data_IF_023456451283
#
_entry.id   IF_023456451283
#
_cell.length_a   1.000
_cell.length_b   1.000
_cell.length_c   1.000
_cell.angle_alpha   90.00
_cell.angle_beta   90.00
_cell.angle_gamma   90.00
#
_symmetry.space_group_name_H-M   'P 1'
#
loop_
_entity.id
_entity.type
_entity.pdbx_description
1 polymer ?
#
# COMPACT_ATOMS: atom_id res chain seq x y z
N UNK A 1 -15.33 9.43 5.02
CA UNK A 1 -14.78 10.58 5.37
C UNK A 1 -13.89 11.21 6.46
N UNK A 2 -13.35 12.33 5.76
CA UNK A 2 -12.01 12.71 6.21
C UNK A 2 -12.70 13.07 8.00
N UNK A 3 -12.20 12.40 8.83
CA UNK A 3 -12.69 13.03 10.25
C UNK A 3 -11.62 13.97 10.95
N UNK A 4 -10.60 14.83 10.38
CA UNK A 4 -10.15 15.81 10.94
C UNK A 4 -10.80 17.43 10.31
N UNK A 5 -10.78 18.18 11.28
CA UNK A 5 -11.43 19.77 11.17
C UNK A 5 -10.49 20.28 9.90
N UNK A 6 -11.26 20.61 8.82
CA UNK A 6 -10.52 21.42 7.62
C UNK A 6 -10.18 22.89 8.12
N UNK A 7 -8.93 23.16 7.58
CA UNK A 7 -8.13 24.60 7.87
C UNK A 7 -7.73 24.19 9.36
N UNK A 8 -7.39 23.46 10.24
CA UNK A 8 -6.58 23.32 11.51
C UNK A 8 -5.49 22.65 11.44
N UNK A 9 -4.24 23.04 11.98
CA UNK A 9 -3.02 22.29 11.89
C UNK A 9 -2.81 21.79 13.14
N UNK A 10 -3.92 21.30 14.06
CA UNK A 10 -3.55 20.43 15.08
C UNK A 10 -4.67 19.34 15.23
N UNK A 11 -4.75 18.33 15.64
CA UNK A 11 -5.47 17.32 15.89
C UNK A 11 -6.63 18.05 16.31
N UNK A 12 -7.59 18.10 15.71
CA UNK A 12 -9.43 18.24 15.96
C UNK A 12 -10.17 17.17 15.28
N UNK A 13 -10.56 15.90 15.95
CA UNK A 13 -11.52 14.98 14.62
C UNK A 13 -12.84 16.34 14.81
N UNK A 14 -13.77 15.97 13.67
CA UNK A 14 -14.58 16.43 13.73
C UNK A 14 -15.88 15.43 14.24
N UNK A 15 -15.34 14.20 14.46
CA UNK A 15 -16.37 12.85 15.38
C UNK A 15 -15.39 12.35 15.61
N UNK A 16 -15.40 12.20 17.49
CA UNK A 16 -14.33 11.04 17.83
C UNK A 16 -14.49 9.74 17.85
N UNK A 17 -13.15 9.05 17.57
CA UNK A 17 -13.17 7.75 17.45
C UNK A 17 -13.99 7.35 15.35
N UNK A 18 -13.98 8.65 14.94
CA UNK A 18 -14.06 8.22 13.34
C UNK A 18 -13.04 7.91 12.37
N UNK A 19 -12.86 7.28 11.43
CA UNK A 19 -11.32 7.03 10.45
C UNK A 19 -11.28 8.09 10.07
N UNK A 20 -10.15 8.56 9.49
CA UNK A 20 -9.49 9.41 8.81
C UNK A 20 -8.84 9.26 7.50
N UNK A 21 -8.42 10.04 6.40
CA UNK A 21 -7.65 9.91 5.72
C UNK A 21 -5.51 9.79 6.31
N UNK A 22 -5.18 9.10 6.28
CA UNK A 22 -4.02 8.46 6.72
C UNK A 22 -2.70 8.79 5.20
N UNK A 23 -3.26 9.05 3.98
CA UNK A 23 -2.71 9.04 3.17
C UNK A 23 -3.65 10.53 2.41
N UNK A 24 -4.40 10.18 1.53
CA UNK A 24 -5.10 11.42 0.87
C UNK A 24 -5.07 10.75 -0.16
N UNK A 25 -5.56 9.33 -1.07
CA UNK A 25 -6.43 9.08 -1.91
C UNK A 25 -7.41 9.48 -2.70
N UNK A 26 -7.81 9.91 -1.74
CA UNK A 26 -9.83 10.48 -2.19
C UNK A 26 -9.02 12.10 -3.31
N UNK A 27 -8.12 12.80 -3.13
CA UNK A 27 -7.62 13.77 -3.63
C UNK A 27 -7.16 13.12 -4.92
N UNK A 28 -6.56 12.23 -5.34
CA UNK A 28 -6.34 11.59 -6.64
C UNK A 28 -7.65 11.63 -6.98
N UNK A 29 -8.83 10.65 -6.90
CA UNK A 29 -10.02 10.92 -7.46
C UNK A 29 -10.45 12.12 -8.44
N UNK A 30 -10.31 12.82 -7.47
CA UNK A 30 -10.49 14.65 -7.61
C UNK A 30 -9.56 14.85 -9.10
N UNK A 31 -8.59 14.42 -9.05
CA UNK A 31 -7.12 15.34 -9.95
C UNK A 31 -7.56 14.14 -11.01
N UNK A 32 -8.23 13.20 -11.13
CA UNK A 32 -8.03 12.53 -12.17
C UNK A 32 -9.49 12.84 -12.92
N UNK A 33 -11.00 12.91 -12.22
CA UNK A 33 -12.21 13.10 -12.99
C UNK A 33 -11.45 14.42 -13.58
N UNK A 34 -11.26 15.72 -13.11
CA UNK A 34 -10.99 16.74 -13.37
C UNK A 34 -9.90 16.65 -15.13
N UNK A 35 -9.17 15.90 -15.05
CA UNK A 35 -8.20 15.88 -15.88
C UNK A 35 -8.63 14.91 -16.97
N UNK A 36 -9.51 13.75 -16.95
CA UNK A 36 -10.81 13.35 -17.65
C UNK A 36 -11.57 13.75 -18.31
N UNK A 37 -12.15 15.30 -17.56
CA UNK A 37 -12.94 15.99 -18.35
C UNK A 37 -12.11 16.95 -19.09
N UNK A 38 -11.36 17.58 -18.69
CA UNK A 38 -10.33 18.52 -19.06
C UNK A 38 -10.48 18.02 -20.71
N UNK A 39 -9.54 16.77 -20.74
CA UNK A 39 -8.89 15.96 -22.09
C UNK A 39 -10.35 15.82 -22.98
N UNK A 40 -10.88 15.37 -22.10
CA UNK A 40 -12.65 14.90 -23.59
C UNK A 40 -13.03 16.35 -23.63
N UNK A 41 -13.15 17.39 -23.40
CA UNK A 41 -13.13 18.79 -24.20
C UNK A 41 -12.16 19.35 -25.23
N UNK A 42 -11.10 18.97 -24.57
CA UNK A 42 -9.94 19.40 -25.72
C UNK A 42 -10.30 18.60 -26.88
N UNK A 43 -10.61 17.19 -26.88
CA UNK A 43 -10.70 16.06 -27.79
C UNK A 43 -12.01 16.62 -28.95
N UNK A 44 -12.95 16.69 -27.91
CA UNK A 44 -14.12 17.34 -28.78
C UNK A 44 -13.97 18.78 -29.42
N UNK A 45 -13.37 19.16 -28.86
CA UNK A 45 -12.97 20.56 -29.43
C UNK A 45 -12.11 20.76 -30.98
N UNK A 46 -11.30 19.73 -30.59
CA UNK A 46 -9.89 19.82 -31.52
C UNK A 46 -10.02 18.48 -32.79
N UNK A 47 -11.52 17.97 -32.46
CA UNK A 47 -11.97 16.06 -33.17
C UNK A 47 -11.10 15.18 -33.07
N UNK A 48 -10.11 15.23 -31.86
CA UNK A 48 -9.42 14.31 -31.67
C UNK A 48 -9.71 12.92 -31.37
N UNK A 49 -8.94 11.98 -32.28
CA UNK A 49 -10.00 10.19 -31.60
C UNK A 49 -9.05 10.02 -30.67
N UNK A 50 -10.13 8.86 -30.16
CA UNK A 50 -9.59 8.30 -28.63
C UNK A 50 -10.79 8.07 -28.09
N UNK A 51 -10.40 7.23 -26.50
CA UNK A 51 -11.16 6.85 -25.81
C UNK A 51 -10.94 6.99 -24.34
N UNK A 52 -10.97 7.93 -23.42
CA UNK A 52 -10.81 7.86 -22.41
C UNK A 52 -11.71 6.67 -20.90
N UNK A 53 -11.15 6.84 -20.25
CA UNK A 53 -11.80 5.76 -19.12
C UNK A 53 -11.31 5.79 -17.81
N UNK A 54 -12.08 5.68 -17.04
CA UNK A 54 -11.68 6.00 -15.72
C UNK A 54 -12.15 4.61 -15.21
N UNK A 55 -10.93 4.06 -14.35
CA UNK A 55 -11.13 2.83 -13.37
C UNK A 55 -10.96 3.54 -11.94
N UNK A 56 -12.04 3.25 -10.98
CA UNK A 56 -12.08 3.48 -9.55
C UNK A 56 -11.27 2.63 -8.76
N UNK A 57 -10.37 3.27 -8.44
CA UNK A 57 -9.76 1.97 -7.27
C UNK A 57 -10.80 1.88 -6.27
N UNK A 58 -10.84 0.67 -5.93
CA UNK A 58 -11.79 0.36 -4.48
C UNK A 58 -10.59 -0.24 -3.77
N UNK A 59 -10.64 -0.22 -2.34
CA UNK A 59 -9.93 -0.92 -1.57
C UNK A 59 -8.66 -1.20 -1.94
N UNK A 60 -7.95 0.33 -1.98
CA UNK A 60 -6.04 -0.01 -2.32
C UNK A 60 -5.46 -0.23 -1.51
N UNK A 61 -5.70 -0.01 -0.09
CA UNK A 61 -4.95 -0.02 1.22
C UNK A 61 -5.23 -1.58 1.29
N UNK A 62 -6.13 -2.61 0.90
CA UNK A 62 -6.21 -4.01 1.09
C UNK A 62 -5.55 -4.75 -0.11
N UNK A 63 -5.10 -3.74 -1.65
CA UNK A 63 -4.80 -4.40 -2.36
C UNK A 63 -5.82 -5.27 -3.42
N UNK A 64 -7.01 -4.70 -3.43
CA UNK A 64 -8.55 -5.16 -3.85
C UNK A 64 -8.24 -5.53 -5.13
N UNK A 65 -8.44 -4.35 -6.01
CA UNK A 65 -9.52 -4.70 -7.16
C UNK A 65 -8.61 -3.87 -8.47
N UNK A 66 -7.13 -4.00 -8.29
CA UNK A 66 -6.41 -3.77 -9.40
C UNK A 66 -6.36 -4.67 -10.61
N UNK A 67 -5.84 -5.84 -9.46
CA UNK A 67 -5.43 -7.02 -9.73
C UNK A 67 -6.40 -7.74 -10.04
N UNK A 68 -7.01 -8.00 -10.16
CA UNK A 68 -8.45 -8.12 -10.58
C UNK A 68 -9.29 -7.64 -11.58
N UNK A 69 -9.05 -6.30 -12.29
CA UNK A 69 -8.97 -5.82 -13.37
C UNK A 69 -8.36 -6.43 -14.31
N UNK A 70 -6.88 -6.16 -13.77
CA UNK A 70 -5.73 -7.05 -14.92
C UNK A 70 -5.73 -8.27 -15.28
N UNK A 71 -6.36 -9.30 -14.04
CA UNK A 71 -6.76 -10.42 -14.48
C UNK A 71 -8.02 -10.75 -15.21
N UNK A 72 -9.12 -10.02 -15.20
CA UNK A 72 -10.25 -9.97 -16.21
C UNK A 72 -10.25 -9.24 -17.52
N UNK A 73 -8.91 -8.68 -17.78
CA UNK A 73 -8.93 -8.15 -18.97
C UNK A 73 -9.54 -6.97 -19.09
N UNK A 74 -9.68 -6.03 -18.59
CA UNK A 74 -10.26 -5.00 -18.28
C UNK A 74 -9.17 -3.92 -19.41
N UNK A 75 -7.95 -4.32 -19.27
CA UNK A 75 -6.84 -3.12 -19.96
C UNK A 75 -6.52 -3.62 -21.30
N UNK A 76 -7.38 -4.73 -22.25
CA UNK A 76 -7.20 -5.40 -23.03
C UNK A 76 -7.62 -4.13 -24.04
N UNK A 77 -6.60 -3.64 -24.65
CA UNK A 77 -7.00 -2.36 -25.98
C UNK A 77 -6.70 -1.07 -25.18
N UNK A 78 -6.37 -1.03 -24.18
CA UNK A 78 -5.54 -0.23 -23.24
C UNK A 78 -4.16 0.80 -23.84
N UNK A 79 -4.04 1.67 -24.51
CA UNK A 79 -2.61 2.36 -24.82
C UNK A 79 -1.92 2.71 -23.67
N UNK A 80 -1.93 3.23 -22.53
CA UNK A 80 -1.32 4.03 -21.58
C UNK A 80 -2.56 4.01 -20.41
N UNK A 81 -1.83 3.59 -19.49
CA UNK A 81 -2.70 4.02 -18.02
C UNK A 81 -1.46 5.24 -17.17
N UNK A 82 -2.40 6.42 -16.94
CA UNK A 82 -2.22 7.44 -16.38
C UNK A 82 -2.67 7.39 -14.69
N UNK A 83 -1.53 6.82 -14.12
CA UNK A 83 -2.52 6.85 -12.33
C UNK A 83 -1.69 8.04 -11.69
N UNK A 84 -2.32 8.51 -10.64
CA UNK A 84 -1.93 9.40 -9.80
C UNK A 84 -1.89 9.00 -8.11
N UNK A 85 -0.77 9.78 -7.53
CA UNK A 85 -0.50 9.34 -6.17
C UNK A 85 -0.04 10.71 -5.35
N UNK A 86 -0.13 10.82 -4.06
CA UNK A 86 0.30 11.95 -3.27
C UNK A 86 1.56 11.88 -3.21
N UNK A 87 2.06 13.18 -3.34
CA UNK A 87 3.45 13.59 -2.71
C UNK A 87 3.88 15.23 -2.05
N UNK A 88 4.86 15.84 -2.03
CA UNK A 88 5.01 16.82 -1.57
C UNK A 88 5.55 17.55 -2.70
N UNK A 89 5.39 16.77 -3.64
CA UNK A 89 5.96 17.83 -5.13
C UNK A 89 5.03 17.15 -6.09
N UNK A 90 5.36 18.08 -7.53
CA UNK A 90 4.75 17.51 -8.43
C UNK A 90 6.06 16.68 -9.30
N UNK A 91 5.90 15.57 -9.28
CA UNK A 91 7.13 14.56 -9.98
C UNK A 91 6.41 13.36 -10.59
N UNK A 92 7.32 12.64 -10.98
CA UNK A 92 6.99 11.41 -11.80
C UNK A 92 8.74 10.55 -11.87
N UNK A 93 8.55 9.39 -11.90
CA UNK A 93 10.08 8.23 -11.89
C UNK A 93 9.60 7.68 -12.60
N UNK A 94 10.85 7.04 -13.11
CA UNK A 94 11.05 5.46 -13.97
C UNK A 94 12.58 4.29 -13.21
N UNK A 95 12.09 3.30 -13.78
CA UNK A 95 13.26 2.33 -13.38
C UNK A 95 12.78 1.57 -12.48
N UNK A 96 13.95 1.31 -11.92
CA UNK A 96 13.57 -0.32 -10.85
C UNK A 96 12.62 0.96 -9.71
N UNK A 97 11.65 -0.02 -9.54
CA UNK A 97 10.68 0.04 -8.35
C UNK A 97 11.17 0.45 -7.13
N UNK A 98 10.56 1.74 -6.30
CA UNK A 98 11.01 2.26 -4.84
C UNK A 98 10.04 1.34 -4.26
N UNK A 99 8.99 1.06 -4.51
CA UNK A 99 8.25 -0.04 -4.04
C UNK A 99 8.30 -1.23 -4.05
N UNK A 100 7.82 -1.74 -3.40
CA UNK A 100 7.62 -3.17 -2.72
C UNK A 100 6.30 -3.86 -3.46
N UNK A 101 6.00 -5.40 -3.84
CA UNK A 101 5.18 -5.98 -4.02
C UNK A 101 4.92 -6.50 -2.94
N UNK A 102 3.26 -7.22 -2.48
CA UNK A 102 3.10 -7.63 -1.42
C UNK A 102 1.96 -8.92 -1.42
N UNK A 103 2.06 -9.45 -0.23
CA UNK A 103 1.15 -10.81 -0.16
C UNK A 103 0.86 -10.59 1.15
N UNK A 104 -0.46 -10.62 1.59
CA UNK A 104 -0.97 -10.57 2.30
C UNK A 104 -1.83 -11.55 2.67
N UNK A 105 -1.54 -11.53 3.56
CA UNK A 105 -2.45 -13.69 3.89
C UNK A 105 -2.48 -13.82 5.60
N UNK A 106 -3.16 -14.25 5.56
CA UNK A 106 -4.22 -14.85 7.27
C UNK A 106 -4.06 -15.97 7.79
N UNK A 107 -3.38 -16.48 8.45
CA UNK A 107 -3.37 -17.92 8.83
C UNK A 107 -4.13 -18.10 10.09
N UNK A 108 -4.71 -19.37 10.11
CA UNK A 108 -6.06 -19.29 11.15
C UNK A 108 -5.78 -21.19 11.91
N UNK A 109 -5.42 -21.12 12.58
CA UNK A 109 -5.39 -22.43 13.75
C UNK A 109 -6.54 -22.69 14.23
N UNK A 110 -6.65 -24.10 14.52
CA UNK A 110 -8.05 -24.46 14.96
C UNK A 110 -7.34 -25.34 16.13
N UNK A 111 -7.45 -25.24 17.22
CA UNK A 111 -7.57 -26.25 18.64
C UNK A 111 -8.39 -26.83 18.95
N UNK A 112 -8.20 -27.05 20.22
CA UNK A 112 -9.19 -27.26 21.24
C UNK A 112 -9.42 -27.01 22.54
N UNK A 113 -10.75 -26.50 23.11
CA UNK A 113 -10.84 -26.08 24.17
C UNK A 113 -10.69 -26.95 25.29
N UNK A 114 -10.19 -26.34 26.17
CA UNK A 114 -10.14 -26.79 27.41
C UNK A 114 -10.01 -26.01 28.94
N UNK A 115 -10.24 -26.28 30.36
CA UNK A 115 -10.24 -25.56 31.32
C UNK A 115 -8.89 -25.77 31.57
N UNK A 116 -8.19 -24.08 31.56
CA UNK A 116 -6.67 -23.85 31.50
C UNK A 116 -6.11 -24.68 33.25
N UNK A 117 -6.90 -24.69 33.79
CA UNK A 117 -6.61 -25.04 35.24
C UNK A 117 -7.03 -26.44 36.06
N UNK A 118 -8.32 -26.82 35.13
CA UNK A 118 -8.76 -28.11 35.26
C UNK A 118 -8.17 -29.20 34.81
N UNK A 119 -8.46 -28.88 33.22
CA UNK A 119 -8.01 -30.62 32.36
C UNK A 119 -7.05 -30.00 31.24
N UNK A 120 -6.33 -28.99 31.39
CA UNK A 120 -5.25 -28.74 29.94
C UNK A 120 -4.78 -29.36 28.99
N UNK A 121 -4.53 -30.74 29.38
CA UNK A 121 -3.93 -31.63 28.95
C UNK A 121 -5.02 -32.35 27.90
N UNK A 122 -6.37 -31.80 28.15
CA UNK A 122 -7.49 -31.95 26.95
C UNK A 122 -7.43 -31.05 25.76
N UNK A 123 -6.94 -30.27 25.86
CA UNK A 123 -7.08 -28.63 25.10
C UNK A 123 -6.06 -28.82 24.27
N UNK A 124 -5.69 -28.20 23.22
CA UNK A 124 -4.87 -27.82 21.87
C UNK A 124 -5.12 -26.43 21.83
N UNK A 125 -3.76 -25.74 22.27
CA UNK A 125 -3.89 -24.14 21.78
C UNK A 125 -3.55 -23.33 20.62
N UNK A 126 -4.67 -22.72 20.06
CA UNK A 126 -4.52 -22.63 18.66
C UNK A 126 -3.29 -20.83 18.90
N UNK A 127 -3.52 -20.56 20.10
CA UNK A 127 -2.49 -19.09 20.17
C UNK A 127 -1.08 -19.71 20.14
N UNK A 128 -0.88 -21.12 20.73
CA UNK A 128 0.67 -21.45 20.78
C UNK A 128 1.13 -21.45 19.49
N UNK A 129 0.04 -22.22 18.36
CA UNK A 129 0.64 -21.94 17.36
C UNK A 129 0.87 -20.94 16.42
N UNK A 130 -0.08 -20.12 16.57
CA UNK A 130 0.16 -18.40 16.39
C UNK A 130 1.61 -18.01 16.57
N UNK A 131 1.71 -18.22 17.94
CA UNK A 131 2.81 -17.52 18.71
C UNK A 131 4.80 -18.35 18.09
N UNK A 132 4.74 -19.62 18.12
CA UNK A 132 5.80 -20.63 17.65
C UNK A 132 5.89 -20.19 16.12
N UNK A 133 4.68 -19.83 15.22
CA UNK A 133 4.84 -19.63 13.59
C UNK A 133 4.96 -18.26 14.03
N UNK A 134 5.03 -17.04 15.03
CA UNK A 134 5.84 -15.78 14.66
C UNK A 134 6.78 -16.10 15.25
N UNK A 135 7.53 -16.63 16.44
CA UNK A 135 8.54 -17.16 16.46
C UNK A 135 9.67 -17.82 15.73
N UNK A 136 9.05 -18.67 14.47
CA UNK A 136 9.85 -19.81 13.94
C UNK A 136 10.22 -18.44 12.74
N UNK A 137 8.91 -17.54 12.10
CA UNK A 137 9.15 -16.12 10.96
C UNK A 137 10.38 -15.34 11.43
N UNK A 138 10.29 -14.72 12.84
CA UNK A 138 11.47 -13.96 13.16
C UNK A 138 12.57 -14.49 13.18
N UNK A 139 12.89 -15.85 13.67
CA UNK A 139 14.20 -16.49 13.36
C UNK A 139 14.88 -16.82 12.01
N UNK A 140 13.88 -16.58 11.00
CA UNK A 140 13.91 -16.72 9.18
C UNK A 140 14.11 -15.37 8.86
N UNK A 141 13.78 -14.16 9.78
CA UNK A 141 14.15 -12.91 9.43
C UNK A 141 15.79 -12.55 8.81
N UNK A 142 16.49 -13.24 9.85
CA UNK A 142 18.26 -12.97 9.72
C UNK A 142 18.84 -13.16 8.07
N UNK A 143 17.96 -14.27 7.71
CA UNK A 143 18.56 -14.95 6.91
C UNK A 143 17.43 -14.77 5.74
N UNK A 144 16.49 -13.38 5.41
CA UNK A 144 16.34 -12.88 4.35
C UNK A 144 17.18 -12.07 3.88
N UNK A 145 16.75 -11.42 2.79
CA UNK A 145 17.79 -10.52 1.69
C UNK A 145 17.11 -8.97 2.66
N UNK A 146 18.23 -8.18 2.49
CA UNK A 146 17.82 -6.85 2.95
C UNK A 146 17.41 -6.05 2.69
N UNK A 147 16.64 -6.28 1.30
CA UNK A 147 15.22 -5.27 0.77
C UNK A 147 13.28 -5.71 1.61
N UNK A 148 13.79 -7.10 2.16
CA UNK A 148 12.08 -7.91 2.65
C UNK A 148 11.85 -6.91 3.79
N UNK A 149 10.54 -6.44 3.65
CA UNK A 149 9.60 -6.36 4.94
C UNK A 149 8.77 -7.37 5.54
N UNK A 150 8.62 -7.59 6.06
CA UNK A 150 7.57 -8.31 6.54
C UNK A 150 6.86 -7.42 7.92
N UNK A 151 5.82 -7.75 8.26
CA UNK A 151 4.58 -7.26 9.73
C UNK A 151 3.44 -8.26 9.88
N UNK A 152 2.95 -8.19 11.14
CA UNK A 152 1.86 -9.12 11.52
C UNK A 152 0.96 -8.37 12.56
N UNK A 153 -0.13 -8.74 12.80
CA UNK A 153 -0.75 -8.65 14.12
C UNK A 153 -1.75 -10.04 14.14
N UNK A 154 -1.79 -10.09 15.49
CA UNK A 154 -2.85 -11.30 15.82
C UNK A 154 -4.11 -10.92 16.17
N UNK A 155 -4.88 -11.38 14.64
CA UNK A 155 -6.00 -11.09 14.78
C UNK A 155 -7.18 -11.28 15.37
N UNK A 156 -7.09 -12.86 16.32
CA UNK A 156 -7.62 -13.34 16.79
C UNK A 156 -6.39 -13.72 18.24
N UNK A 157 -6.94 -13.80 19.41
CA UNK A 157 -5.78 -14.97 19.96
C UNK A 157 -6.38 -15.60 21.34
N UNK A 158 -8.04 -15.71 21.41
CA UNK A 158 -8.79 -16.43 22.66
C UNK A 158 -9.37 -15.66 22.98
N UNK A 159 -10.30 -15.63 23.84
CA UNK A 159 -11.64 -15.45 24.54
C UNK A 159 -11.28 -14.62 26.36
N UNK A 160 -10.12 -15.74 26.82
CA UNK A 160 -10.25 -15.35 28.34
C UNK A 160 -9.23 -16.33 28.58
N UNK A 161 -7.81 -15.94 29.17
CA UNK A 161 -6.94 -16.40 30.10
C UNK A 161 -7.01 -17.78 30.34
N UNK A 162 -8.30 -18.31 30.85
CA UNK A 162 -8.69 -19.74 32.13
C UNK A 162 -8.81 -20.47 30.76
N UNK A 163 -9.04 -20.32 29.63
CA UNK A 163 -9.53 -21.16 28.43
C UNK A 163 -8.76 -21.41 27.57
N UNK A 164 -8.68 -22.83 27.21
CA UNK A 164 -7.53 -23.25 26.40
C UNK A 164 -7.87 -22.48 24.74
N UNK A 165 -7.04 -21.41 24.08
CA UNK A 165 -7.79 -21.02 23.17
C UNK A 165 -8.14 -22.14 21.34
N UNK A 166 -9.42 -22.28 21.40
CA UNK A 166 -9.63 -23.20 20.39
C UNK A 166 -9.49 -22.81 18.40
N UNK A 167 -9.44 -21.76 18.60
CA UNK A 167 -9.04 -20.83 17.74
C UNK A 167 -8.63 -19.49 17.82
N UNK A 168 -7.31 -19.08 17.17
CA UNK A 168 -6.57 -18.02 16.81
C UNK A 168 -6.28 -18.04 15.24
N UNK A 169 -6.04 -16.54 15.48
CA UNK A 169 -5.38 -16.00 13.72
C UNK A 169 -4.37 -15.04 13.51
N UNK A 170 -3.77 -15.15 12.68
CA UNK A 170 -2.70 -13.83 12.42
C UNK A 170 -2.10 -13.80 11.09
N UNK A 171 -2.20 -12.34 10.72
CA UNK A 171 -2.41 -11.75 9.23
C UNK A 171 -1.04 -11.22 8.99
N UNK A 172 -0.37 -11.36 7.78
CA UNK A 172 0.54 -11.08 8.19
C UNK A 172 1.12 -10.83 6.30
N UNK A 173 1.81 -9.42 6.01
CA UNK A 173 2.41 -8.79 5.25
C UNK A 173 3.99 -9.42 4.66
N UNK A 174 3.88 -9.82 3.64
CA UNK A 174 5.10 -10.16 2.98
C UNK A 174 5.75 -9.25 1.99
N UNK A 175 6.71 -8.70 1.90
CA UNK A 175 6.96 -7.64 1.25
C UNK A 175 8.50 -7.73 0.42
N UNK A 176 8.70 -7.69 -0.98
CA UNK A 176 9.75 -7.51 -1.24
C UNK A 176 10.28 -6.92 -2.84
N UNK A 177 10.88 -6.53 -3.16
CA UNK A 177 10.88 -5.79 -4.63
C UNK A 177 10.83 -6.71 -6.05
N UNK A 178 11.01 -8.10 -6.07
CA UNK A 178 10.63 -9.06 -7.38
C UNK A 178 9.53 -9.64 -6.50
N UNK A 179 8.60 -10.34 -7.67
CA UNK A 179 7.24 -11.43 -7.58
C UNK A 179 8.08 -12.41 -6.65
N UNK A 180 9.18 -12.77 -7.89
CA UNK A 180 9.67 -14.11 -7.45
C UNK A 180 10.65 -14.28 -5.99
N UNK A 181 11.16 -13.13 -5.22
CA UNK A 181 11.22 -13.49 -4.16
C UNK A 181 10.30 -13.17 -3.06
N UNK A 182 9.24 -12.84 -3.43
CA UNK A 182 7.54 -12.66 -2.73
C UNK A 182 7.12 -14.46 -2.71
N UNK A 183 7.15 -14.96 -3.33
CA UNK A 183 6.67 -16.22 -4.13
C UNK A 183 7.17 -16.77 -2.70
N UNK A 184 8.92 -16.67 -2.72
CA UNK A 184 9.69 -17.57 -1.95
C UNK A 184 9.42 -17.52 -0.33
N UNK A 185 9.54 -16.34 -0.15
CA UNK A 185 9.26 -15.82 1.30
C UNK A 185 7.55 -16.51 1.84
N UNK A 186 7.01 -16.19 0.72
CA UNK A 186 5.27 -16.81 1.22
C UNK A 186 5.55 -18.55 1.56
N UNK A 187 6.41 -19.16 0.52
CA UNK A 187 6.19 -20.31 0.68
C UNK A 187 7.22 -21.19 1.72
N UNK A 188 7.76 -19.83 2.25
CA UNK A 188 9.00 -20.51 3.72
C UNK A 188 7.66 -20.06 4.70
N UNK A 189 6.81 -19.20 4.75
CA UNK A 189 6.08 -19.08 5.51
C UNK A 189 4.92 -20.08 5.63
N UNK A 190 4.47 -20.82 4.83
CA UNK A 190 3.63 -21.58 4.60
C UNK A 190 4.28 -22.69 5.36
N UNK A 191 5.40 -23.06 5.59
CA UNK A 191 6.31 -23.75 5.73
C UNK A 191 6.38 -23.67 7.30
N UNK A 192 6.63 -22.64 7.77
CA UNK A 192 6.78 -22.19 9.20
C UNK A 192 5.34 -22.21 10.14
N UNK A 193 4.14 -22.41 9.23
CA UNK A 193 2.97 -22.24 10.17
C UNK A 193 2.38 -23.69 9.60
N UNK A 194 2.79 -24.64 8.56
CA UNK A 194 2.37 -25.85 9.09
C UNK A 194 3.36 -26.76 9.74
N UNK A 195 4.68 -26.16 10.60
CA UNK A 195 5.47 -26.60 11.43
C UNK A 195 4.90 -26.17 12.86
N UNK A 196 4.29 -25.08 12.63
CA UNK A 196 3.72 -24.47 14.02
C UNK A 196 2.44 -25.74 14.46
N UNK A 197 1.86 -25.81 13.58
CA UNK A 197 0.24 -26.52 13.59
C UNK A 197 1.04 -28.07 13.94
N UNK A 198 1.73 -28.62 13.45
CA UNK A 198 2.53 -29.98 13.98
C UNK A 198 3.14 -29.97 15.18
N UNK A 199 3.88 -28.88 15.54
CA UNK A 199 3.59 -28.52 17.24
C UNK A 199 2.88 -28.68 18.00
N UNK A 200 2.06 -28.22 17.74
CA UNK A 200 0.97 -27.64 18.65
C UNK A 200 -0.51 -28.91 18.91
N UNK A 201 -0.13 -29.81 17.51
CA UNK A 201 -1.73 -30.96 17.04
C UNK A 201 -2.65 -29.85 16.77
N UNK A 202 -2.18 -28.96 16.30
CA UNK A 202 -3.81 -28.00 15.63
C UNK A 202 -3.86 -27.98 13.96
N UNK A 203 -5.27 -28.11 14.11
CA UNK A 203 -5.13 -27.48 12.46
C UNK A 203 -4.89 -25.90 11.72
N UNK A 204 -4.76 -25.83 10.65
CA UNK A 204 -3.86 -24.87 10.08
C UNK A 204 -4.79 -24.83 8.57
N UNK A 205 -5.22 -23.45 8.39
CA UNK A 205 -5.55 -23.01 6.81
C UNK A 205 -4.96 -21.60 6.42
N UNK A 206 -5.42 -21.03 5.58
CA UNK A 206 -4.78 -19.74 5.24
C UNK A 206 -6.02 -19.01 4.39
N UNK A 207 -5.80 -17.56 4.36
CA UNK A 207 -6.39 -16.72 3.61
C UNK A 207 -5.92 -15.74 2.78
N UNK A 208 -5.63 -16.05 1.51
CA UNK A 208 -4.87 -14.79 0.69
C UNK A 208 -5.66 -13.60 0.46
N UNK A 209 -5.69 -12.05 1.46
CA UNK A 209 -6.33 -11.22 1.60
C UNK A 209 -6.11 -10.44 0.73
N UNK A 210 -5.01 -10.10 -0.21
CA UNK A 210 -4.68 -9.64 -1.35
C UNK A 210 -3.31 -9.85 -2.06
N UNK A 211 -3.05 -9.52 -2.69
CA UNK A 211 -0.81 -9.47 -3.23
C UNK A 211 -1.46 -8.31 -4.63
N UNK A 212 -0.21 -7.80 -4.86
CA UNK A 212 0.34 -7.37 -5.63
C UNK A 212 1.85 -7.16 -6.28
N UNK A 213 1.93 -7.13 -7.36
CA UNK A 213 3.20 -7.01 -8.08
C UNK A 213 4.30 -6.00 -8.06
N UNK A 214 5.57 -6.35 -7.79
CA UNK A 214 6.22 -4.56 -7.67
C UNK A 214 5.81 -4.35 -9.00
N UNK A 215 6.07 -2.64 -8.90
CA UNK A 215 5.55 -2.05 -10.18
C UNK A 215 6.94 -1.94 -11.40
N UNK A 216 5.88 -2.18 -12.60
CA UNK A 216 7.18 -1.95 -13.74
C UNK A 216 7.60 -0.67 -14.24
N UNK A 217 8.24 0.12 -14.96
CA UNK A 217 8.13 1.35 -15.31
C UNK A 217 8.28 1.62 -16.51
N UNK A 218 7.76 2.16 -17.16
CA UNK A 218 8.10 2.83 -18.68
C UNK A 218 8.48 4.05 -18.76
N UNK A 219 9.35 4.15 -19.02
CA UNK A 219 10.58 5.39 -19.63
C UNK A 219 9.81 6.46 -20.42
N UNK A 220 9.66 5.64 -21.41
CA UNK A 220 9.41 7.12 -22.83
C UNK A 220 7.78 7.97 -22.25
N UNK A 221 7.05 7.10 -21.23
CA UNK A 221 5.83 7.87 -20.84
C UNK A 221 6.30 8.50 -19.67
N UNK A 222 7.11 8.43 -18.66
CA UNK A 222 7.34 9.02 -17.48
C UNK A 222 8.10 10.14 -18.18
N UNK A 223 9.43 10.26 -19.00
CA UNK A 223 9.93 11.74 -19.52
C UNK A 223 9.02 12.41 -20.58
N UNK A 224 7.81 11.77 -21.07
CA UNK A 224 6.72 12.35 -21.40
C UNK A 224 6.01 13.31 -20.91
N UNK A 225 5.50 12.43 -19.54
CA UNK A 225 4.40 13.43 -18.43
C UNK A 225 5.67 14.41 -17.63
N UNK A 226 7.13 13.83 -17.64
CA UNK A 226 7.95 15.00 -17.06
C UNK A 226 8.09 16.16 -17.94
N UNK A 227 8.02 16.19 -18.82
CA UNK A 227 7.75 17.02 -20.40
C UNK A 227 7.02 18.12 -19.91
N UNK A 228 5.77 17.36 -19.62
CA UNK A 228 4.63 18.14 -19.39
C UNK A 228 4.69 18.96 -17.85
N UNK A 229 4.72 18.09 -17.52
CA UNK A 229 5.20 18.91 -15.80
C UNK A 229 5.94 20.40 -15.57
N UNK A 230 7.18 20.03 -16.32
CA UNK A 230 7.66 21.43 -16.70
C UNK A 230 7.20 22.76 -17.09
N UNK A 231 6.20 22.44 -18.71
CA UNK A 231 5.24 23.37 -19.11
C UNK A 231 4.40 23.99 -18.29
N UNK A 232 3.70 22.98 -17.43
CA UNK A 232 2.62 23.53 -16.37
C UNK A 232 2.84 24.26 -15.63
N UNK A 233 4.37 23.33 -14.47
CA UNK A 233 4.98 23.98 -13.35
C UNK A 233 4.14 23.70 -11.85
N UNK A 234 4.94 24.12 -10.68
CA UNK A 234 4.01 23.54 -9.48
C UNK A 234 2.54 24.68 -9.21
N UNK A 235 1.61 24.50 -8.83
CA UNK A 235 0.68 25.69 -8.51
C UNK A 235 1.46 26.82 -7.50
N UNK A 236 0.58 27.73 -8.00
CA UNK A 236 1.06 28.90 -7.05
C UNK A 236 0.76 28.88 -5.82
N UNK A 237 0.91 29.07 -4.84
CA UNK A 237 1.04 28.89 -2.90
C UNK A 237 0.52 30.27 -2.56
N UNK A 238 -0.68 30.56 -1.86
CA UNK A 238 -1.01 31.84 -1.35
C UNK A 238 -0.04 31.53 0.08
N UNK A 239 0.49 32.78 0.66
CA UNK A 239 0.53 33.15 1.88
C UNK A 239 0.14 32.05 3.36
N UNK A 240 -1.06 32.18 2.83
CA UNK A 240 -1.87 30.88 3.63
C UNK A 240 -1.99 29.79 3.74
N UNK A 241 -1.56 29.47 2.81
CA UNK A 241 -1.33 27.86 1.97
C UNK A 241 0.15 27.89 3.07
N UNK A 242 1.33 28.29 3.04
CA UNK A 242 2.72 28.14 3.15
C UNK A 242 2.30 28.36 4.64
N UNK A 243 1.34 29.17 5.17
CA UNK A 243 1.76 29.05 6.33
C UNK A 243 1.22 27.72 7.64
N UNK A 244 0.47 27.18 6.83
CA UNK A 244 -0.99 26.09 6.67
C UNK A 244 0.33 25.08 7.27
N UNK A 245 0.62 24.83 6.13
CA UNK A 245 2.05 23.72 5.44
C UNK A 245 3.06 23.63 6.64
N UNK A 246 3.57 25.01 6.83
CA UNK A 246 4.35 24.72 8.18
C UNK A 246 4.26 24.61 9.29
N UNK A 247 3.00 25.38 9.97
CA UNK A 247 1.98 24.79 10.87
C UNK A 247 2.04 23.19 11.22
N UNK A 248 1.86 22.43 10.30
CA UNK A 248 1.77 21.09 10.40
C UNK A 248 3.04 20.29 10.27
N UNK A 249 3.83 21.35 9.65
CA UNK A 249 5.21 20.30 9.46
C UNK A 249 5.83 20.62 11.31
N UNK A 250 5.93 21.56 11.39
CA UNK A 250 6.01 21.65 13.13
C UNK A 250 5.67 20.93 14.17
N UNK A 251 3.91 20.94 13.66
CA UNK A 251 3.56 19.87 14.48
C UNK A 251 4.03 18.61 14.45
N UNK A 252 4.35 17.72 12.71
CA UNK A 252 4.80 16.61 12.73
C UNK A 252 6.64 16.54 13.24
N UNK A 253 6.89 17.86 14.16
CA UNK A 253 8.44 17.30 14.53
C UNK A 253 9.52 17.95 13.78
N UNK A 254 9.12 18.43 12.55
CA UNK A 254 10.42 19.66 11.76
C UNK A 254 10.97 20.72 12.89
N UNK A 255 11.74 21.03 12.97
CA UNK A 255 12.80 21.71 13.49
C UNK A 255 12.72 23.08 12.37
N UNK A 256 13.10 22.52 10.86
CA UNK A 256 12.96 24.00 10.42
C UNK A 256 11.48 23.57 9.30
N UNK A 257 10.61 23.97 9.38
CA UNK A 257 9.61 23.82 8.06
C UNK A 257 9.97 24.71 7.21
N UNK A 258 9.03 23.69 6.20
CA UNK A 258 9.74 24.13 4.84
C UNK A 258 8.45 24.68 4.05
N UNK A 259 7.42 24.29 4.62
CA UNK A 259 6.25 24.88 3.80
C UNK A 259 6.41 23.99 2.49
N UNK A 260 5.19 24.42 1.18
CA UNK A 260 4.86 23.54 0.77
C UNK A 260 6.13 24.28 -0.38
N UNK A 261 6.24 23.15 -1.71
CA UNK A 261 7.75 22.83 -2.62
C UNK A 261 7.13 24.11 -3.74
N UNK A 262 8.41 25.03 -3.52
CA UNK A 262 8.05 26.21 -4.89
C UNK A 262 8.90 25.76 -6.36
N UNK A 263 9.96 24.95 -5.95
CA UNK A 263 10.37 24.31 -7.42
C UNK A 263 10.21 22.76 -7.63
N UNK A 264 10.18 22.45 -9.17
CA UNK A 264 9.99 21.06 -9.42
C UNK A 264 11.38 20.27 -9.06
N UNK A 265 10.75 19.01 -8.66
CA UNK A 265 11.87 17.68 -8.50
C UNK A 265 11.86 17.76 -10.08
N UNK A 266 13.29 17.07 -10.65
CA UNK A 266 14.24 16.90 -11.42
C UNK A 266 13.61 15.33 -11.74
N UNK A 267 13.04 14.74 -12.81
CA UNK A 267 12.92 12.95 -13.13
C UNK A 267 14.97 13.00 -13.34
N UNK A 268 15.53 11.99 -12.24
CA UNK A 268 16.60 11.67 -12.00
C UNK A 268 16.99 10.10 -12.54
N UNK A 269 17.91 9.57 -12.75
CA UNK A 269 18.47 8.00 -13.48
C UNK A 269 17.61 7.23 -11.95
N UNK A 270 17.52 5.69 -12.31
CA UNK A 270 16.91 4.89 -11.39
C UNK A 270 17.67 4.79 -10.26
N UNK A 271 17.54 4.74 -9.16
CA UNK A 271 18.90 4.17 -8.30
C UNK A 271 19.09 2.49 -8.48
N UNK A 272 19.97 2.42 -8.41
CA UNK A 272 20.65 0.79 -8.63
C UNK A 272 19.95 -0.35 -7.45
N UNK A 273 19.97 0.46 -5.75
CA UNK A 273 18.94 -0.32 -4.99
C UNK A 273 18.39 0.40 -4.21
N UNK A 274 17.45 0.41 -4.58
CA UNK A 274 16.06 1.43 -3.97
C UNK A 274 15.81 0.73 -3.11
N UNK A 275 15.81 1.73 -2.30
CA UNK A 275 15.38 1.31 -0.75
C UNK A 275 13.88 0.80 -1.09
N UNK A 276 13.70 0.46 0.13
CA UNK A 276 12.14 -0.03 -0.05
C UNK A 276 10.98 1.16 0.32
N UNK A 277 10.41 1.04 -0.29
CA UNK A 277 9.13 1.86 -0.51
C UNK A 277 7.93 1.64 0.04
N UNK A 278 6.34 1.65 -0.24
CA UNK A 278 5.22 0.86 0.29
C UNK A 278 5.35 -0.05 -1.03
N UNK A 279 3.76 -0.72 -1.03
CA UNK A 279 2.87 -1.57 -1.78
C UNK A 279 2.11 -0.75 -2.52
N UNK A 280 1.72 -0.83 -4.03
CA UNK A 280 0.45 -0.10 -4.46
C UNK A 280 -0.15 -1.33 -5.71
N UNK A 281 -1.31 -1.17 -5.69
CA UNK A 281 -2.25 -2.48 -6.25
C UNK A 281 -1.70 -1.88 -7.74
N UNK A 282 -1.27 -1.00 -8.41
CA UNK A 282 -0.51 -0.20 -9.71
C UNK A 282 0.04 -1.51 -10.24
N UNK A 283 0.96 -2.20 -9.41
CA UNK A 283 2.23 -2.98 -9.70
C UNK A 283 1.29 -4.23 -10.67
N UNK A 284 0.09 -4.55 -10.57
CA UNK A 284 -0.41 -5.17 -11.53
C UNK A 284 -0.48 -4.88 -12.93
N UNK A 285 -1.42 -3.68 -12.98
CA UNK A 285 -1.79 -3.00 -14.10
C UNK A 285 0.13 -2.73 -14.53
N UNK A 286 0.37 -2.23 -14.28
CA UNK A 286 1.69 -1.61 -15.04
C UNK A 286 2.59 -2.92 -15.64
N UNK A 287 2.45 -4.34 -15.71
CA UNK A 287 2.91 -5.46 -15.88
C UNK A 287 2.01 -5.59 -17.66
N UNK A 288 0.82 -5.22 -17.32
CA UNK A 288 0.12 -5.40 -18.51
C UNK A 288 -0.34 -4.26 -19.61
N UNK A 289 -0.14 -3.16 -18.96
CA UNK A 289 -0.13 -1.86 -20.09
C UNK A 289 1.30 -0.88 -19.69
N UNK A 290 1.59 -0.09 -20.61
CA UNK A 290 2.64 1.04 -20.58
C UNK A 290 1.58 2.02 -19.12
N UNK A 291 2.67 2.23 -17.89
CA UNK A 291 2.01 2.93 -16.78
C UNK A 291 2.91 3.58 -16.24
N UNK A 292 2.24 5.29 -15.99
CA UNK A 292 3.10 6.38 -15.15
C UNK A 292 2.49 6.88 -13.97
N UNK A 293 2.81 6.89 -12.81
CA UNK A 293 1.90 7.55 -12.05
C UNK A 293 2.90 8.98 -11.34
N UNK A 294 1.77 10.15 -12.02
CA UNK A 294 1.78 11.03 -11.75
C UNK A 294 1.99 11.35 -10.40
N UNK A 295 2.54 12.49 -9.60
CA UNK A 295 2.88 12.36 -7.99
C UNK A 295 2.47 13.71 -7.86
N UNK A 296 1.39 14.07 -7.41
CA UNK A 296 1.00 15.34 -7.12
C UNK A 296 0.87 16.43 -6.01
N UNK A 297 1.33 17.39 -5.32
CA UNK A 297 1.48 18.03 -4.16
C UNK A 297 0.36 18.02 -3.57
N UNK A 298 0.42 17.22 -2.42
CA UNK A 298 -1.31 17.36 -1.68
C UNK A 298 -0.67 16.94 -0.06
N UNK A 299 0.60 16.81 -0.01
CA UNK A 299 1.16 16.44 1.38
C UNK A 299 1.79 17.41 2.05
N UNK A 300 2.64 17.63 3.07
CA UNK A 300 3.76 18.30 3.38
C UNK A 300 4.68 17.86 3.99
N UNK A 301 5.41 16.95 3.57
CA UNK A 301 6.32 16.57 4.35
C UNK A 301 7.52 16.89 4.35
#
# INVERSE_FOLDING_TARGET
RASQMPGVAYRQPMIEGAPGHGEGHNSGQAVNIVAALAVKEIMEREGLPGTIVLWPGIAEELLGTKAWYARDGLFQGVDAVLFTHVSNNLSVSWGSARGTGLVSVEYMFDGVAAHGAGDPWQGRSALDAVELMNVGWNFRREHLRPLQRSHYVISSGGDQPNVVPPYASVWYFIREITANNIRENFNTLNQIAQGAALMTDTGMSRRIVGAAYPRHFNKPIALAMDENIKKVGLPTWSEDDQRFAKALQALMGSEEPQGLATELSSIGEPLENPVSGGSDDIGDVSWNVPTVTLRFPSNVR
#
